data_IF_363782098215
#
_entry.id   IF_363782098215
#
_cell.length_a   1.000
_cell.length_b   1.000
_cell.length_c   1.000
_cell.angle_alpha   90.00
_cell.angle_beta   90.00
_cell.angle_gamma   90.00
#
_symmetry.space_group_name_H-M   'P 1'
#
loop_
_entity.id
_entity.type
_entity.pdbx_description
1 polymer ?
#
# COMPACT_ATOMS: atom_id res chain seq x y z
N UNK A 1 -4.65 -0.84 -35.70
CA UNK A 1 -3.20 -1.45 -34.76
C UNK A 1 -2.58 -2.51 -35.37
N UNK A 2 -1.39 -2.95 -34.90
CA UNK A 2 -0.43 -3.37 -35.54
C UNK A 2 -0.70 -5.23 -34.79
N UNK A 3 -0.20 -5.85 -35.83
CA UNK A 3 -0.48 -6.98 -35.79
C UNK A 3 -0.34 -7.99 -34.30
N UNK A 4 -1.11 -8.75 -34.03
CA UNK A 4 -0.77 -9.29 -32.80
C UNK A 4 -0.46 -11.02 -32.55
N UNK A 5 0.62 -11.21 -33.13
CA UNK A 5 1.53 -12.73 -33.33
C UNK A 5 1.96 -13.18 -32.06
N UNK A 6 1.92 -12.61 -31.25
CA UNK A 6 2.22 -12.96 -29.92
C UNK A 6 1.17 -13.59 -28.99
N UNK A 7 -0.49 -13.27 -29.83
CA UNK A 7 -1.38 -13.52 -28.59
C UNK A 7 -1.86 -14.74 -28.76
N UNK A 8 -2.41 -15.76 -28.01
CA UNK A 8 -3.07 -16.62 -27.83
C UNK A 8 -4.69 -17.01 -28.44
N UNK A 9 -4.79 -16.60 -29.59
CA UNK A 9 -6.24 -16.91 -30.26
C UNK A 9 -6.59 -17.98 -31.09
N UNK A 10 -5.66 -18.86 -30.68
CA UNK A 10 -6.05 -19.93 -31.68
C UNK A 10 -5.35 -19.71 -33.02
N UNK A 11 -4.68 -20.85 -33.60
CA UNK A 11 -3.69 -20.91 -35.01
C UNK A 11 -3.99 -21.32 -35.91
N UNK A 12 -5.39 -22.19 -35.76
CA UNK A 12 -6.38 -22.71 -36.95
C UNK A 12 -5.40 -23.52 -37.96
N UNK A 13 -4.12 -24.15 -37.81
CA UNK A 13 -3.26 -24.58 -38.10
C UNK A 13 -1.74 -23.78 -39.12
N UNK A 14 -2.20 -22.63 -38.89
CA UNK A 14 -1.84 -21.59 -39.83
C UNK A 14 -0.22 -20.90 -39.36
N UNK A 15 0.17 -21.27 -38.02
CA UNK A 15 1.42 -21.04 -37.52
C UNK A 15 1.93 -21.75 -35.61
N UNK A 16 2.80 -21.81 -35.32
CA UNK A 16 3.05 -22.42 -33.94
C UNK A 16 2.30 -21.93 -33.02
N UNK A 17 2.27 -22.73 -31.85
CA UNK A 17 0.86 -21.92 -30.82
C UNK A 17 1.96 -21.29 -29.88
N UNK A 18 1.77 -20.12 -29.73
CA UNK A 18 2.00 -19.43 -28.63
C UNK A 18 1.47 -19.60 -26.57
N UNK A 19 2.13 -19.97 -26.19
CA UNK A 19 1.99 -20.65 -24.81
C UNK A 19 2.63 -19.93 -23.69
N UNK A 20 1.31 -19.72 -22.97
CA UNK A 20 1.47 -18.81 -21.81
C UNK A 20 0.95 -19.94 -20.55
N UNK A 21 2.44 -20.43 -19.61
CA UNK A 21 1.96 -21.08 -18.99
C UNK A 21 2.81 -20.65 -17.49
N UNK A 22 2.19 -21.66 -16.56
CA UNK A 22 2.45 -20.66 -15.21
C UNK A 22 3.10 -21.96 -14.39
N UNK A 23 2.87 -23.35 -15.41
CA UNK A 23 3.21 -25.07 -14.17
C UNK A 23 3.98 -25.87 -14.81
N UNK A 24 4.76 -26.44 -14.72
CA UNK A 24 5.87 -27.38 -15.55
C UNK A 24 5.50 -28.93 -14.51
N UNK A 25 4.60 -29.49 -15.03
CA UNK A 25 4.46 -30.85 -14.32
C UNK A 25 6.08 -31.69 -14.48
N UNK A 26 6.86 -31.33 -14.61
CA UNK A 26 8.33 -31.87 -14.52
C UNK A 26 8.88 -30.68 -13.17
N UNK A 27 9.53 -31.41 -12.55
CA UNK A 27 10.01 -30.97 -10.78
C UNK A 27 10.72 -30.09 -11.51
N UNK A 28 11.99 -30.61 -11.75
CA UNK A 28 12.87 -30.05 -12.17
C UNK A 28 13.13 -28.32 -13.29
N UNK A 29 12.06 -28.20 -14.31
CA UNK A 29 11.62 -27.35 -15.11
C UNK A 29 10.86 -26.26 -14.58
N UNK A 30 10.06 -26.73 -13.56
CA UNK A 30 9.29 -25.99 -12.28
C UNK A 30 10.20 -25.18 -11.66
N UNK A 31 11.01 -26.26 -10.95
CA UNK A 31 11.96 -25.39 -9.77
C UNK A 31 13.15 -23.67 -10.95
N UNK A 32 13.51 -24.60 -11.96
CA UNK A 32 14.24 -23.31 -12.64
C UNK A 32 12.75 -22.49 -12.66
N UNK A 33 11.68 -22.42 -13.03
CA UNK A 33 11.00 -21.73 -13.56
C UNK A 33 10.57 -20.47 -12.10
N UNK A 34 10.35 -20.93 -11.00
CA UNK A 34 10.20 -20.55 -10.25
C UNK A 34 11.26 -20.19 -9.61
N UNK A 35 12.59 -19.86 -9.21
CA UNK A 35 13.63 -19.45 -9.27
C UNK A 35 13.95 -18.16 -9.89
N UNK A 36 13.44 -18.31 -11.21
CA UNK A 36 13.67 -17.34 -12.38
C UNK A 36 12.90 -16.06 -11.95
N UNK A 37 11.45 -16.66 -11.20
CA UNK A 37 10.29 -15.95 -10.96
C UNK A 37 10.93 -14.80 -9.70
N UNK A 38 11.35 -16.18 -8.94
CA UNK A 38 11.92 -15.39 -7.46
C UNK A 38 13.01 -13.74 -7.57
N UNK A 39 14.02 -14.39 -8.90
CA UNK A 39 14.98 -13.17 -8.67
C UNK A 39 14.53 -12.19 -9.90
N UNK A 40 13.53 -12.45 -10.46
CA UNK A 40 12.37 -11.07 -11.03
C UNK A 40 11.48 -10.54 -9.98
N UNK A 41 11.17 -11.00 -8.65
CA UNK A 41 10.45 -10.14 -7.76
C UNK A 41 11.13 -9.56 -7.04
N UNK A 42 12.62 -10.14 -6.35
CA UNK A 42 13.61 -9.50 -5.74
C UNK A 42 14.22 -8.07 -6.54
N UNK A 43 14.18 -8.44 -7.55
CA UNK A 43 14.57 -6.88 -8.48
C UNK A 43 13.17 -6.03 -9.02
N UNK A 44 12.04 -6.60 -8.59
CA UNK A 44 10.93 -5.68 -8.34
C UNK A 44 10.87 -4.98 -7.20
N UNK A 45 11.07 -5.56 -6.08
CA UNK A 45 11.16 -5.42 -4.58
C UNK A 45 12.50 -4.30 -4.31
N UNK A 46 13.47 -4.33 -5.36
CA UNK A 46 14.50 -3.64 -4.92
C UNK A 46 14.36 -2.27 -5.58
N UNK A 47 14.08 -2.01 -7.29
CA UNK A 47 13.79 -1.20 -8.02
C UNK A 47 12.61 -0.40 -7.90
N UNK A 48 11.34 -0.65 -7.53
CA UNK A 48 10.02 -0.54 -7.90
C UNK A 48 9.30 -0.35 -7.00
N UNK A 49 9.93 0.04 -5.21
CA UNK A 49 9.05 0.66 -4.27
C UNK A 49 9.09 1.99 -4.67
N UNK A 50 7.69 2.51 -4.54
CA UNK A 50 7.50 4.19 -4.42
C UNK A 50 6.62 4.23 -3.93
N UNK A 51 6.83 5.53 -3.09
CA UNK A 51 6.14 6.64 -1.99
C UNK A 51 6.07 7.77 -1.68
N UNK A 52 5.27 8.20 -1.07
CA UNK A 52 5.62 9.73 -0.72
C UNK A 52 5.33 9.61 0.90
N UNK A 53 6.00 10.05 1.10
CA UNK A 53 5.86 10.19 3.14
C UNK A 53 6.46 11.55 3.15
N UNK A 54 6.00 12.12 4.36
CA UNK A 54 5.66 13.42 5.39
C UNK A 54 5.95 13.69 6.68
N UNK A 55 6.57 14.20 7.45
CA UNK A 55 5.98 14.41 8.64
C UNK A 55 6.19 13.46 9.59
N UNK A 56 6.79 12.16 9.32
CA UNK A 56 7.08 11.24 10.58
C UNK A 56 7.45 11.54 11.62
N UNK A 57 8.60 12.24 11.70
CA UNK A 57 9.86 12.38 12.36
C UNK A 57 9.21 13.37 14.00
N UNK A 58 8.19 13.99 13.98
CA UNK A 58 7.38 14.22 15.19
C UNK A 58 5.47 14.73 14.78
N UNK A 59 5.28 13.92 14.29
CA UNK A 59 3.99 13.02 14.21
C UNK A 59 3.91 12.80 15.74
N UNK A 60 2.26 12.81 15.80
CA UNK A 60 1.59 12.54 16.86
C UNK A 60 0.27 11.03 16.57
N UNK A 61 0.43 11.43 14.85
CA UNK A 61 -0.50 9.99 14.58
C UNK A 61 0.46 10.16 12.96
N UNK A 62 0.39 8.51 12.22
CA UNK A 62 0.85 8.98 11.04
C UNK A 62 -0.41 7.92 10.11
N UNK A 63 -0.52 8.85 9.26
CA UNK A 63 -1.59 7.96 8.06
C UNK A 63 -1.27 7.18 7.34
N UNK A 64 -1.70 5.89 7.34
CA UNK A 64 -1.59 4.75 5.82
C UNK A 64 -2.68 5.22 4.60
N UNK A 65 -2.76 5.99 3.47
CA UNK A 65 -3.50 5.93 2.44
C UNK A 65 -3.17 5.85 1.14
N UNK A 66 -3.60 4.97 0.13
CA UNK A 66 -2.99 4.71 -1.60
C UNK A 66 -4.62 5.70 -2.19
N UNK A 67 -4.28 5.72 -3.30
CA UNK A 67 -5.24 6.28 -4.37
C UNK A 67 -5.92 7.36 -4.20
N UNK A 68 -7.31 7.44 -4.01
CA UNK A 68 -7.84 8.79 -3.76
C UNK A 68 -8.03 8.80 -2.45
N UNK A 69 -7.83 7.94 -1.35
CA UNK A 69 -8.24 8.44 0.10
C UNK A 69 -6.79 9.33 0.06
N UNK A 70 -5.55 8.92 0.25
CA UNK A 70 -4.26 9.52 0.05
C UNK A 70 -4.73 11.62 0.03
N UNK A 71 -5.20 11.40 -1.25
CA UNK A 71 -5.57 13.38 -1.51
C UNK A 71 -6.37 13.53 -0.23
N UNK A 72 -7.75 12.92 0.07
CA UNK A 72 -8.61 13.49 1.41
C UNK A 72 -7.69 13.24 2.81
N UNK A 73 -6.97 12.29 2.87
CA UNK A 73 -6.34 12.38 4.20
C UNK A 73 -4.99 13.90 4.19
N UNK A 74 -4.27 14.10 3.18
CA UNK A 74 -4.13 15.29 3.40
C UNK A 74 -4.86 16.60 3.71
N UNK A 75 -6.13 16.91 3.41
CA UNK A 75 -6.98 17.45 3.57
C UNK A 75 -7.10 17.92 5.38
N UNK A 76 -7.52 16.61 5.61
CA UNK A 76 -7.66 15.78 7.06
C UNK A 76 -6.20 16.37 7.77
N UNK A 77 -4.77 16.27 7.53
CA UNK A 77 -3.81 16.88 8.27
C UNK A 77 -4.24 18.14 8.32
N UNK A 78 -4.56 18.98 7.32
CA UNK A 78 -4.45 20.32 7.09
C UNK A 78 -5.55 20.40 8.63
N UNK A 79 -6.48 20.13 8.69
CA UNK A 79 -7.10 20.45 9.58
C UNK A 79 -6.92 20.12 10.84
N UNK A 80 -6.12 18.85 10.93
CA UNK A 80 -5.32 18.75 12.44
C UNK A 80 -4.75 19.76 12.91
N UNK A 81 -3.87 19.91 11.83
CA UNK A 81 -2.62 21.18 12.17
C UNK A 81 -3.39 22.73 12.54
N UNK A 82 -4.34 22.78 12.11
CA UNK A 82 -4.79 23.85 12.84
C UNK A 82 -5.61 23.29 14.15
N UNK A 83 -5.65 22.13 14.80
CA UNK A 83 -5.59 22.25 16.07
C UNK A 83 -4.38 22.03 17.11
N UNK A 84 -3.24 22.04 16.04
CA UNK A 84 -2.18 21.67 17.03
C UNK A 84 -1.59 20.35 17.01
N UNK A 85 -2.15 19.56 15.86
CA UNK A 85 -2.31 18.14 16.07
C UNK A 85 -1.06 17.67 14.90
N UNK A 86 0.22 17.12 15.00
CA UNK A 86 1.22 16.84 14.58
C UNK A 86 0.91 15.69 13.79
N UNK A 87 0.14 15.49 11.97
CA UNK A 87 0.01 14.22 11.55
C UNK A 87 0.88 13.95 10.44
N UNK A 88 1.85 12.68 10.35
CA UNK A 88 2.42 12.33 9.27
C UNK A 88 1.61 11.52 8.18
N UNK A 89 1.94 11.15 6.76
CA UNK A 89 1.70 10.33 6.13
C UNK A 89 2.93 9.52 5.73
N UNK A 90 2.14 8.39 5.29
CA UNK A 90 3.14 7.38 4.64
C UNK A 90 1.54 7.43 3.16
N UNK A 91 2.13 7.01 1.83
CA UNK A 91 1.32 7.06 0.37
C UNK A 91 2.17 6.24 -0.27
N UNK A 92 1.69 4.96 -0.19
CA UNK A 92 2.43 3.89 -1.09
C UNK A 92 1.53 4.36 -2.31
N UNK A 93 2.37 4.25 -3.25
CA UNK A 93 2.44 4.78 -4.86
C UNK A 93 2.14 3.14 -5.44
N UNK A 94 3.16 2.13 -5.12
CA UNK A 94 3.23 1.47 -5.60
C UNK A 94 2.62 0.12 -4.12
N UNK A 95 1.89 -0.67 -4.65
CA UNK A 95 1.31 -1.73 -3.36
C UNK A 95 2.13 -2.86 -3.05
N UNK A 96 2.28 -3.65 -3.95
CA UNK A 96 3.64 -4.45 -4.12
C UNK A 96 4.68 -4.26 -5.09
N UNK A 97 5.89 -4.17 -4.78
CA UNK A 97 6.65 -4.35 -3.34
C UNK A 97 6.20 -3.09 -2.66
N UNK A 98 5.80 -3.34 -1.51
CA UNK A 98 5.48 -2.54 -0.26
C UNK A 98 6.48 -1.11 0.20
N UNK A 99 6.39 -0.44 0.37
CA UNK A 99 7.43 0.24 1.59
C UNK A 99 7.82 -0.13 2.93
N UNK A 100 8.30 -0.98 3.45
CA UNK A 100 8.25 -1.71 4.66
C UNK A 100 9.47 -0.44 5.33
N UNK A 101 10.74 -0.29 5.08
CA UNK A 101 11.71 0.49 5.38
C UNK A 101 11.40 2.00 5.75
N UNK A 102 10.28 2.47 5.25
CA UNK A 102 9.94 4.40 5.47
C UNK A 102 9.56 3.84 7.28
N UNK A 103 8.61 2.86 7.59
CA UNK A 103 8.16 2.91 8.90
C UNK A 103 9.24 2.98 9.99
N UNK A 104 10.37 3.32 9.61
CA UNK A 104 11.23 2.71 10.54
C UNK A 104 11.89 4.97 11.18
N UNK A 105 11.13 5.78 10.34
CA UNK A 105 11.43 7.06 10.16
C UNK A 105 10.11 7.72 11.00
N UNK A 106 9.44 6.35 11.32
CA UNK A 106 8.29 7.08 12.16
C UNK A 106 9.04 7.25 13.72
N UNK A 107 8.87 8.56 14.47
CA UNK A 107 9.12 9.03 15.48
C UNK A 107 8.61 7.95 16.89
N UNK A 108 9.50 7.70 17.99
CA UNK A 108 8.52 6.37 19.06
C UNK A 108 7.64 7.46 19.71
N UNK A 109 7.40 8.77 19.64
CA UNK A 109 6.33 9.36 20.41
C UNK A 109 5.04 9.08 19.90
N UNK A 110 4.82 8.87 18.25
CA UNK A 110 3.50 8.38 17.77
C UNK A 110 2.79 8.06 18.39
N UNK A 111 1.48 7.93 18.39
CA UNK A 111 0.14 7.93 19.43
C UNK A 111 -0.03 6.42 18.53
N UNK A 112 -0.19 6.33 17.30
CA UNK A 112 -0.97 5.34 17.01
C UNK A 112 -0.72 5.60 14.91
N UNK A 113 -0.77 4.56 14.22
CA UNK A 113 -1.14 4.19 12.62
C UNK A 113 -2.42 4.48 12.56
N UNK A 114 -3.04 4.99 11.25
CA UNK A 114 -4.39 5.16 10.93
C UNK A 114 -4.56 4.68 9.02
N UNK A 115 -4.61 3.50 9.06
CA UNK A 115 -5.12 3.11 7.68
C UNK A 115 -6.38 3.60 7.31
N UNK A 116 -6.17 4.39 5.98
CA UNK A 116 -7.79 5.24 5.77
C UNK A 116 -7.48 4.59 4.04
N UNK A 117 -8.54 3.62 4.32
CA UNK A 117 -8.82 3.14 2.58
C UNK A 117 -10.21 3.25 2.35
N UNK A 118 -10.57 2.72 0.77
CA UNK A 118 -11.96 2.80 0.34
C UNK A 118 -11.78 1.08 -0.27
N UNK A 119 -11.58 0.43 1.04
CA UNK A 119 -11.55 -1.12 1.34
C UNK A 119 -11.87 -1.64 2.50
N UNK A 120 -11.56 -3.14 2.73
CA UNK A 120 -11.69 -3.28 3.77
C UNK A 120 -10.98 -3.86 4.91
N UNK A 121 -9.38 -3.05 4.59
CA UNK A 121 -8.23 -3.15 5.33
C UNK A 121 -7.50 -3.95 4.58
N UNK A 122 -7.16 -4.02 3.35
CA UNK A 122 -6.01 -4.77 2.62
C UNK A 122 -4.59 -4.50 3.20
N UNK A 123 -4.47 -3.07 3.46
CA UNK A 123 -3.10 -3.10 3.36
C UNK A 123 -2.62 -3.22 5.17
N UNK A 124 -3.66 -3.18 6.05
CA UNK A 124 -3.81 -3.52 7.49
C UNK A 124 -2.97 -4.15 8.02
N UNK A 125 -2.70 -5.66 7.06
CA UNK A 125 -1.32 -6.47 7.89
C UNK A 125 0.13 -6.10 7.12
N UNK A 126 -0.29 -5.74 6.37
CA UNK A 126 1.44 -4.72 5.33
C UNK A 126 1.84 -3.21 6.53
N UNK A 127 0.72 -2.65 6.94
CA UNK A 127 1.03 -1.75 7.98
C UNK A 127 1.64 -2.62 8.97
N UNK A 128 0.79 -3.58 9.93
CA UNK A 128 1.67 -4.17 11.17
C UNK A 128 2.75 -4.94 10.80
N UNK A 129 3.05 -5.54 9.85
CA UNK A 129 4.34 -5.58 9.80
C UNK A 129 5.85 -4.52 9.50
N UNK A 130 5.44 -3.63 8.94
CA UNK A 130 6.11 -2.39 8.53
C UNK A 130 6.53 -2.05 10.11
N UNK A 131 5.50 -1.90 10.86
CA UNK A 131 5.33 -1.03 12.44
C UNK A 131 5.93 -2.01 13.23
N UNK A 132 6.12 -3.44 12.97
CA UNK A 132 6.86 -4.13 13.94
C UNK A 132 6.30 -4.15 15.48
N UNK A 133 5.18 -3.78 15.62
CA UNK A 133 4.45 -4.00 16.52
C UNK A 133 4.65 -2.63 17.75
N UNK A 134 5.55 -1.50 17.24
CA UNK A 134 6.24 -0.29 18.12
C UNK A 134 5.09 0.36 18.35
N UNK A 135 3.69 0.76 17.99
CA UNK A 135 2.85 1.43 17.97
C UNK A 135 1.49 0.55 17.51
N UNK A 136 0.34 1.21 18.43
CA UNK A 136 -1.37 0.77 17.43
C UNK A 136 -1.48 0.93 16.18
N UNK A 137 -2.09 0.19 15.40
CA UNK A 137 -2.69 0.08 13.89
C UNK A 137 -4.05 -0.09 13.96
N UNK A 138 -4.69 1.42 13.52
CA UNK A 138 -6.17 1.79 13.30
C UNK A 138 -6.49 1.76 12.29
N UNK A 139 -7.73 1.44 11.93
CA UNK A 139 -8.27 1.61 10.45
C UNK A 139 -9.39 2.74 10.71
N UNK A 140 -9.81 3.02 9.02
CA UNK A 140 -10.74 4.08 8.75
C UNK A 140 -11.14 3.78 7.15
N UNK A 141 -11.97 2.29 6.89
CA UNK A 141 -12.80 2.67 5.70
C UNK A 141 -13.90 2.55 5.21
N UNK A 142 -14.14 2.83 3.81
CA UNK A 142 -15.67 2.51 3.21
C UNK A 142 -15.40 1.63 1.89
N UNK A 143 -16.55 1.45 1.83
CA UNK A 143 -17.00 0.46 0.49
C UNK A 143 -18.01 0.66 -0.19
N UNK A 144 -18.35 0.01 -1.42
CA UNK A 144 -19.48 -0.07 -2.04
C UNK A 144 -19.82 1.53 -2.50
N UNK A 145 -18.68 2.53 -2.97
CA UNK A 145 -19.17 3.76 -3.90
C UNK A 145 -18.65 4.79 -2.57
N UNK A 146 -18.73 4.34 -1.32
CA UNK A 146 -18.77 5.21 -0.40
C UNK A 146 -17.50 5.73 -0.37
N UNK A 147 -17.33 7.08 0.10
CA UNK A 147 -15.72 7.40 0.29
C UNK A 147 -15.38 8.28 1.48
N UNK A 148 -14.16 8.24 2.32
CA UNK A 148 -14.03 8.91 3.76
C UNK A 148 -14.41 10.24 3.53
N UNK A 149 -14.73 10.94 4.25
CA UNK A 149 -14.91 12.36 4.73
C UNK A 149 -13.34 13.14 5.22
N UNK A 150 -13.18 13.88 5.07
CA UNK A 150 -11.93 14.71 6.15
C UNK A 150 -12.16 14.80 7.17
N UNK A 151 -13.64 15.25 7.79
CA UNK A 151 -14.24 15.42 8.76
C UNK A 151 -14.22 14.13 9.90
N UNK A 152 -14.33 13.21 9.00
CA UNK A 152 -14.96 11.37 9.59
C UNK A 152 -12.95 10.75 10.14
N UNK A 153 -11.95 11.11 9.15
CA UNK A 153 -10.90 10.71 9.30
C UNK A 153 -10.25 11.71 10.32
N UNK A 154 -10.44 13.57 10.26
CA UNK A 154 -9.69 13.95 11.47
C UNK A 154 -10.26 13.58 12.43
N UNK A 155 -11.72 12.88 12.85
CA UNK A 155 -12.25 12.70 14.32
C UNK A 155 -11.38 11.35 14.49
N UNK A 156 -10.94 10.60 13.66
CA UNK A 156 -10.19 9.14 14.23
C UNK A 156 -8.83 9.79 14.35
N UNK A 157 -7.85 10.78 13.37
CA UNK A 157 -6.57 11.54 14.09
C UNK A 157 -7.08 12.20 15.59
N UNK A 158 -7.99 12.09 16.10
CA UNK A 158 -8.20 13.64 17.14
C UNK A 158 -8.39 12.74 18.50
N UNK A 159 -9.39 10.78 18.30
CA UNK A 159 -9.09 10.19 19.44
C UNK A 159 -7.93 9.51 19.66
N UNK A 160 -7.18 9.16 18.15
CA UNK A 160 -5.76 8.73 18.42
C UNK A 160 -4.67 9.31 19.17
N UNK A 161 -4.93 10.82 18.83
CA UNK A 161 -3.85 11.78 19.03
C UNK A 161 -3.92 12.06 21.01
N UNK A 162 -4.84 11.49 21.71
CA UNK A 162 -5.41 11.86 22.95
C UNK A 162 -6.45 13.20 23.27
N UNK A 163 -6.94 13.34 21.50
CA UNK A 163 -8.02 14.12 22.05
C UNK A 163 -8.83 14.11 23.13
N UNK A 164 -8.96 14.93 24.03
CA UNK A 164 -9.98 15.57 24.92
C UNK A 164 -10.71 14.66 25.31
N UNK A 165 -11.50 14.07 26.39
CA UNK A 165 -13.01 14.04 26.58
C UNK A 165 -14.09 14.91 26.49
#
# INVERSE_FOLDING_TARGET
MPAKDWATTGTKGKREKNIVNSLFLEAELCEDHNIRLEKKYKLMEENEVLYEAFGLEDADVVCVAYGTTSRIVKTAIKLAAAKGIKVGIIRPITLWPYPYAIYKDINPNCKGILGVEMSQGQLIDDIKIGIEGRMPVYFHGRTGGMVPTPAGILAEIEKIAGGTK
#
